data_IF_243457094093
#
_entry.id   IF_243457094093
#
_cell.length_a   1.000
_cell.length_b   1.000
_cell.length_c   1.000
_cell.angle_alpha   90.00
_cell.angle_beta   90.00
_cell.angle_gamma   90.00
#
_symmetry.space_group_name_H-M   'P 1'
#
loop_
_entity.id
_entity.type
_entity.pdbx_description
1 polymer ?
#
# COMPACT_ATOMS: atom_id res chain seq x y z
N UNK A 1 4.31 2.54 2.29
CA UNK A 1 2.87 2.42 2.88
C UNK A 1 2.82 0.92 3.02
N UNK A 2 1.77 0.46 4.08
CA UNK A 2 1.73 -1.05 4.42
C UNK A 2 -0.37 -1.21 4.06
N UNK A 3 -0.44 -2.55 3.75
CA UNK A 3 -1.44 -3.21 3.93
C UNK A 3 -1.67 -3.86 5.03
N UNK A 4 -2.67 -3.93 5.71
CA UNK A 4 -3.04 -4.63 6.87
C UNK A 4 -4.35 -5.64 6.86
N UNK A 5 -4.18 -6.57 7.65
CA UNK A 5 -5.46 -6.97 8.36
C UNK A 5 -5.34 -7.39 9.81
N UNK A 6 -6.67 -6.78 10.30
CA UNK A 6 -6.29 -7.22 11.80
C UNK A 6 -5.31 -6.79 12.21
N UNK A 7 -4.28 -7.58 12.69
CA UNK A 7 -2.75 -7.57 13.54
C UNK A 7 -1.52 -7.80 12.44
N UNK A 8 -2.12 -8.12 11.45
CA UNK A 8 -1.15 -8.59 10.30
C UNK A 8 -0.97 -7.75 9.24
N UNK A 9 0.26 -7.43 9.28
CA UNK A 9 0.77 -6.75 7.68
C UNK A 9 1.05 -8.01 6.38
N UNK A 10 -0.15 -7.65 5.39
CA UNK A 10 -0.23 -8.19 4.56
C UNK A 10 0.69 -7.62 3.12
N UNK A 11 0.78 -6.29 2.96
CA UNK A 11 1.54 -6.24 2.22
C UNK A 11 2.71 -4.83 2.50
N UNK A 12 3.60 -4.67 2.40
CA UNK A 12 4.26 -3.74 2.87
C UNK A 12 5.54 -3.57 1.29
N UNK A 13 5.82 -1.40 1.00
CA UNK A 13 6.12 -1.16 0.42
C UNK A 13 7.66 -0.92 1.25
N UNK A 14 8.58 -1.56 1.87
CA UNK A 14 9.36 -1.94 2.54
C UNK A 14 10.20 -3.40 2.28
N UNK A 15 9.01 -3.92 1.60
CA UNK A 15 9.06 -5.42 1.36
C UNK A 15 9.31 -5.86 0.03
N UNK A 16 8.36 -4.48 -0.99
CA UNK A 16 8.69 -4.54 -2.39
C UNK A 16 9.09 -2.83 -2.66
N UNK A 17 9.75 -2.73 -2.65
CA UNK A 17 10.42 -1.44 -3.05
C UNK A 17 10.20 -1.08 -4.64
N UNK A 18 9.82 -1.67 -5.64
CA UNK A 18 9.99 -1.74 -6.85
C UNK A 18 8.49 -1.84 -7.41
N UNK A 19 7.76 -2.19 -6.73
CA UNK A 19 6.17 -2.24 -6.98
C UNK A 19 5.70 -1.17 -6.55
N UNK A 20 6.18 0.16 -5.73
CA UNK A 20 5.81 1.32 -5.59
C UNK A 20 7.03 2.17 -5.38
N UNK A 21 6.97 2.61 -7.20
CA UNK A 21 7.86 3.37 -7.64
C UNK A 21 7.67 4.93 -7.06
N UNK A 22 9.30 4.90 -6.72
CA UNK A 22 9.56 6.55 -6.93
C UNK A 22 9.34 7.31 -7.90
N UNK A 23 8.39 8.42 -7.84
CA UNK A 23 8.20 9.67 -9.01
C UNK A 23 8.23 10.91 -8.46
N UNK A 24 9.01 11.38 -9.59
CA UNK A 24 8.35 12.97 -9.09
C UNK A 24 7.04 13.45 -9.51
N UNK A 25 6.62 14.31 -8.71
CA UNK A 25 5.48 14.50 -9.15
C UNK A 25 5.18 16.12 -8.31
N UNK A 26 4.53 17.02 -9.15
CA UNK A 26 4.31 18.41 -8.82
C UNK A 26 2.86 18.63 -8.23
N UNK A 27 3.26 18.85 -7.00
CA UNK A 27 1.77 18.98 -6.07
C UNK A 27 1.20 20.27 -6.38
N UNK A 28 0.22 20.21 -6.29
CA UNK A 28 -0.68 21.53 -6.23
C UNK A 28 -2.11 21.52 -5.85
N UNK A 29 -2.51 22.58 -5.62
CA UNK A 29 -3.50 22.69 -4.33
C UNK A 29 -4.68 22.45 -4.79
N UNK A 30 -5.32 22.90 -6.26
CA UNK A 30 -6.13 22.68 -6.54
C UNK A 30 -6.10 22.33 -8.30
N UNK A 31 -6.61 21.13 -9.00
CA UNK A 31 -6.91 19.58 -7.97
C UNK A 31 -5.74 18.94 -7.39
N UNK A 32 -6.46 18.48 -6.80
CA UNK A 32 -5.25 17.77 -5.76
C UNK A 32 -4.50 17.24 -6.55
N UNK A 33 -2.97 16.88 -6.14
CA UNK A 33 -2.00 15.80 -6.98
C UNK A 33 -2.84 14.14 -6.20
N UNK A 34 -2.69 12.99 -7.72
CA UNK A 34 -2.82 11.91 -7.07
C UNK A 34 -1.50 11.10 -7.36
N UNK A 35 -1.32 10.48 -7.23
CA UNK A 35 -0.74 9.31 -6.87
C UNK A 35 -1.24 7.60 -7.06
N UNK A 36 -1.51 7.35 -7.77
CA UNK A 36 -2.05 5.94 -8.14
C UNK A 36 -1.33 5.04 -7.74
N UNK A 37 -1.24 3.80 -6.84
CA UNK A 37 -1.02 2.60 -6.76
C UNK A 37 -2.09 1.48 -7.15
N UNK A 38 -2.03 0.44 -7.51
CA UNK A 38 -2.49 -0.94 -7.93
C UNK A 38 -2.11 -1.68 -6.91
N UNK A 39 -2.56 -2.28 -6.58
CA UNK A 39 -2.43 -3.85 -5.68
C UNK A 39 -2.85 -4.76 -6.45
N UNK A 40 -2.36 -5.75 -6.25
CA UNK A 40 -2.49 -7.32 -7.04
C UNK A 40 -3.28 -7.74 -6.15
N UNK A 41 -2.96 -7.44 -4.96
CA UNK A 41 -3.86 -8.73 -3.83
C UNK A 41 -2.71 -9.50 -3.58
N UNK A 42 -1.36 -9.49 -3.63
CA UNK A 42 -1.09 -10.70 -3.36
C UNK A 42 0.03 -9.97 -1.79
N UNK A 43 0.39 -11.01 -1.16
CA UNK A 43 1.41 -10.81 0.18
C UNK A 43 2.80 -10.40 -0.39
N UNK A 44 2.97 -9.19 0.78
CA UNK A 44 4.85 -9.09 0.24
C UNK A 44 5.38 -10.04 1.33
N UNK A 45 6.50 -10.80 0.71
CA UNK A 45 7.14 -11.55 2.04
C UNK A 45 9.09 -10.49 1.63
N UNK A 46 10.26 -10.60 2.62
CA UNK A 46 11.04 -10.30 2.55
C UNK A 46 11.65 -10.47 1.09
N UNK A 47 12.29 -9.11 0.12
CA UNK A 47 12.67 -9.64 -1.02
C UNK A 47 11.42 -9.35 -2.02
N UNK A 48 10.71 -9.44 -1.64
CA UNK A 48 9.18 -9.39 -2.72
C UNK A 48 8.93 -10.33 -3.25
N UNK A 49 9.24 -11.63 -2.63
CA UNK A 49 8.88 -13.00 -3.10
C UNK A 49 7.37 -13.31 -3.15
N UNK A 50 6.76 -13.97 -3.71
CA UNK A 50 5.38 -14.44 -3.55
C UNK A 50 5.07 -15.13 -2.66
N UNK A 51 4.35 -15.48 -1.33
CA UNK A 51 3.94 -16.63 -0.62
C UNK A 51 3.66 -17.71 -0.99
N UNK A 52 2.65 -17.57 -2.00
CA UNK A 52 1.79 -18.20 -2.62
C UNK A 52 0.28 -18.25 -2.39
N UNK A 53 0.54 -17.73 -0.76
CA UNK A 53 -1.09 -17.83 -0.17
C UNK A 53 -1.57 -16.44 -1.12
N UNK A 54 -2.90 -17.05 -1.33
CA UNK A 54 -3.85 -15.84 -1.19
C UNK A 54 -4.53 -15.01 -0.54
N UNK A 55 -5.10 -14.05 -0.56
CA UNK A 55 -5.72 -13.24 0.60
C UNK A 55 -6.69 -13.23 1.00
N UNK A 56 -7.58 -13.22 2.15
CA UNK A 56 -8.97 -13.78 2.29
C UNK A 56 -10.21 -12.40 2.11
N UNK A 57 -11.32 -12.98 1.58
CA UNK A 57 -12.04 -12.28 1.80
C UNK A 57 -12.07 -11.34 2.81
N UNK A 58 -12.75 -9.62 2.86
CA UNK A 58 -12.69 -9.27 4.51
C UNK A 58 -11.86 -7.93 4.56
N UNK A 59 -12.12 -7.37 5.40
CA UNK A 59 -11.45 -5.97 6.25
C UNK A 59 -10.02 -5.62 6.01
N UNK A 60 -9.69 -4.67 5.40
CA UNK A 60 -8.25 -4.29 5.17
C UNK A 60 -8.32 -2.48 5.45
N UNK A 61 -6.87 -2.49 5.79
CA UNK A 61 -6.60 -0.75 6.11
C UNK A 61 -5.18 -0.55 4.94
N UNK A 62 -5.34 0.15 4.57
CA UNK A 62 -4.05 1.13 3.68
C UNK A 62 -3.49 1.99 4.42
N UNK A 63 -2.41 2.14 4.85
CA UNK A 63 -1.56 3.82 5.43
C UNK A 63 -0.62 3.48 4.77
N UNK A 64 -0.76 5.32 4.29
CA UNK A 64 0.41 5.72 3.40
C UNK A 64 1.32 7.29 4.49
N UNK A 65 2.54 7.30 4.35
CA UNK A 65 2.78 8.61 4.48
C UNK A 65 3.83 9.46 3.57
N UNK A 66 3.53 10.64 3.52
CA UNK A 66 5.06 11.39 2.77
C UNK A 66 5.86 11.54 3.69
N UNK A 67 7.26 11.70 3.04
CA UNK A 67 8.67 11.84 4.04
C UNK A 67 8.21 13.22 4.34
N UNK A 68 8.14 13.81 6.10
CA UNK A 68 7.95 14.80 6.62
C UNK A 68 6.47 15.09 6.97
N UNK A 69 5.42 14.23 6.20
CA UNK A 69 3.84 13.90 6.62
C UNK A 69 3.22 13.28 7.71
N UNK A 70 2.54 13.75 7.71
CA UNK A 70 1.64 12.70 8.62
C UNK A 70 0.57 11.55 7.87
N UNK A 71 0.85 10.33 8.22
CA UNK A 71 0.52 8.99 8.15
C UNK A 71 -1.17 9.18 7.34
N UNK A 72 -1.64 8.81 6.48
CA UNK A 72 -3.39 8.39 6.72
C UNK A 72 -3.54 7.12 6.21
N UNK A 73 -4.56 6.87 6.79
CA UNK A 73 -4.84 5.61 7.06
C UNK A 73 -6.28 5.71 6.23
N UNK A 74 -6.54 4.42 5.65
CA UNK A 74 -8.40 4.20 4.96
C UNK A 74 -8.39 2.55 5.28
N UNK A 75 -10.06 2.36 5.25
CA UNK A 75 -10.45 1.22 5.06
C UNK A 75 -10.94 0.72 4.01
N UNK A 76 -10.56 -0.24 3.34
CA UNK A 76 -11.56 -0.82 2.24
C UNK A 76 -11.82 -2.46 2.31
N UNK A 77 -13.17 -2.89 1.78
CA UNK A 77 -13.19 -4.48 1.62
C UNK A 77 -12.67 -5.09 0.89
N UNK A 78 -12.48 -6.41 0.82
CA UNK A 78 -12.16 -7.36 -0.57
C UNK A 78 -13.71 -8.10 -0.55
N UNK A 79 -14.19 -8.71 -1.66
CA UNK A 79 -15.32 -9.63 -1.56
C UNK A 79 -15.03 -10.83 -2.48
#
# INVERSE_FOLDING_TARGET
>A
MKVTSGAETIWSSDDCPDELLARQIVVRRDPPTAYRFTWNGQRSTEGCQPDGRAIAPGGYWVEAAFIGGEPHKAFFDIT
#
